data_IF_892142157257
#
_entry.id   IF_892142157257
#
_cell.length_a   1.000
_cell.length_b   1.000
_cell.length_c   1.000
_cell.angle_alpha   90.00
_cell.angle_beta   90.00
_cell.angle_gamma   90.00
#
_symmetry.space_group_name_H-M   'P 1'
#
loop_
_entity.id
_entity.type
_entity.pdbx_description
1 polymer ?
#
# COMPACT_ATOMS: atom_id res chain seq x y z
N UNK A 1 25.30 -9.61 11.82
CA UNK A 1 23.98 -9.47 11.95
C UNK A 1 23.45 -8.42 10.75
N UNK A 2 22.68 -8.54 9.67
CA UNK A 2 22.33 -7.64 8.75
C UNK A 2 21.72 -6.19 9.37
N UNK A 3 21.79 -5.31 8.85
CA UNK A 3 21.16 -4.19 9.22
C UNK A 3 19.70 -3.96 9.21
N UNK A 4 18.96 -3.52 9.60
CA UNK A 4 17.44 -3.77 9.66
C UNK A 4 17.09 -2.46 8.19
N UNK A 5 16.85 -3.10 7.04
CA UNK A 5 16.83 -2.97 5.80
C UNK A 5 15.92 -1.70 6.11
N UNK A 6 16.82 -0.76 5.08
CA UNK A 6 16.92 0.53 4.88
C UNK A 6 15.43 0.77 4.49
N UNK A 7 14.24 1.00 5.37
CA UNK A 7 12.81 1.16 5.47
C UNK A 7 12.39 2.47 4.65
N UNK A 8 12.56 2.22 3.35
CA UNK A 8 11.87 3.29 1.85
C UNK A 8 10.22 2.93 2.36
N UNK A 9 9.86 4.39 2.89
CA UNK A 9 8.41 4.65 3.53
C UNK A 9 7.68 3.40 3.62
N UNK A 10 7.42 2.50 4.01
CA UNK A 10 6.06 1.66 4.44
C UNK A 10 4.57 2.34 4.72
N UNK A 11 3.78 1.72 3.71
CA UNK A 11 2.10 2.32 4.59
C UNK A 11 1.34 1.38 4.18
N UNK A 12 0.63 1.23 5.15
CA UNK A 12 -1.46 0.37 5.59
C UNK A 12 -2.40 1.32 5.10
N UNK A 13 -2.90 0.28 3.43
CA UNK A 13 -3.79 0.76 3.24
C UNK A 13 -5.03 0.18 3.27
N UNK A 14 -5.89 0.07 3.93
CA UNK A 14 -7.75 -0.45 4.47
C UNK A 14 -8.48 0.41 3.60
N UNK A 15 -9.53 -0.82 2.71
CA UNK A 15 -10.30 -0.57 1.93
C UNK A 15 -9.36 0.10 0.69
N UNK A 16 -8.63 -0.72 0.25
CA UNK A 16 -7.82 -0.47 -0.99
C UNK A 16 -8.29 -0.64 -2.65
N UNK A 17 -9.45 -1.75 -2.65
CA UNK A 17 -9.62 -2.10 -3.29
C UNK A 17 -10.57 -1.03 -4.39
N UNK A 18 -11.16 0.09 -3.93
CA UNK A 18 -11.93 1.21 -4.77
C UNK A 18 -12.05 2.30 -3.97
N UNK A 19 -12.56 3.48 -4.92
CA UNK A 19 -12.86 4.78 -4.33
C UNK A 19 -11.15 5.47 -4.03
N UNK A 20 -11.46 6.36 -2.20
CA UNK A 20 -10.26 6.90 -1.78
C UNK A 20 -9.19 6.02 -1.65
N UNK A 21 -10.06 4.84 -1.15
CA UNK A 21 -8.76 3.69 -0.85
C UNK A 21 -7.58 3.38 -1.81
N UNK A 22 -8.14 3.06 -2.98
CA UNK A 22 -7.38 2.68 -4.40
C UNK A 22 -6.62 3.94 -4.58
N UNK A 23 -7.23 5.40 -4.88
CA UNK A 23 -6.42 6.53 -4.95
C UNK A 23 -5.43 6.62 -4.69
N UNK A 24 -5.17 6.61 -2.76
CA UNK A 24 -4.70 6.77 -2.09
C UNK A 24 -3.48 5.95 -2.19
N UNK A 25 -3.27 4.53 -2.38
CA UNK A 25 -2.49 3.59 -2.43
C UNK A 25 -1.74 3.83 -3.85
N UNK A 26 -2.36 3.91 -5.02
CA UNK A 26 -1.70 4.47 -5.95
C UNK A 26 -0.45 6.09 -5.78
N UNK A 27 -1.20 7.04 -5.08
CA UNK A 27 -0.41 7.96 -4.82
C UNK A 27 0.86 8.04 -3.74
N UNK A 28 0.61 7.21 -2.98
CA UNK A 28 1.59 6.98 -2.31
C UNK A 28 2.51 6.27 -2.65
N UNK A 29 2.33 4.94 -3.29
CA UNK A 29 3.08 3.97 -4.72
C UNK A 29 3.78 4.66 -5.39
N UNK A 30 3.53 6.27 -6.12
CA UNK A 30 3.94 7.10 -6.80
C UNK A 30 5.22 7.74 -6.15
N UNK A 31 5.15 8.29 -4.37
CA UNK A 31 6.16 8.76 -3.80
C UNK A 31 6.85 7.59 -3.07
N UNK A 32 7.16 6.85 -3.72
CA UNK A 32 8.37 5.67 -3.24
C UNK A 32 7.64 4.58 -2.02
N UNK A 33 6.90 4.90 -1.54
CA UNK A 33 6.67 4.10 -0.42
C UNK A 33 5.77 2.40 -1.01
N UNK A 34 6.60 1.76 0.17
CA UNK A 34 6.10 0.08 0.38
C UNK A 34 4.76 0.35 0.59
N UNK A 35 3.75 -0.73 0.05
CA UNK A 35 2.68 -0.55 0.55
C UNK A 35 1.70 -2.01 0.99
N UNK A 36 1.34 -2.21 2.12
CA UNK A 36 -0.09 -3.16 2.25
C UNK A 36 -1.05 -3.08 1.98
N UNK A 37 -1.95 -3.54 1.27
CA UNK A 37 -3.21 -3.06 0.93
C UNK A 37 -4.02 -4.31 1.59
N UNK A 38 -5.02 -3.88 1.99
CA UNK A 38 -5.86 -4.48 2.79
C UNK A 38 -7.37 -3.97 2.17
N UNK A 39 -8.47 -5.25 1.63
CA UNK A 39 -9.84 -5.46 1.14
C UNK A 39 -10.35 -6.37 1.42
N UNK A 40 -11.84 -6.39 1.82
CA UNK A 40 -12.70 -7.26 1.88
C UNK A 40 -12.85 -8.33 0.54
N UNK A 41 -12.75 -7.39 -0.39
CA UNK A 41 -12.82 -8.19 -1.51
C UNK A 41 -11.49 -8.18 -2.42
N UNK A 42 -11.01 -9.51 -2.44
CA UNK A 42 -9.35 -9.82 -3.30
C UNK A 42 -9.58 -9.62 -4.59
N UNK A 43 -10.76 -9.53 -5.28
CA UNK A 43 -10.75 -9.92 -6.79
C UNK A 43 -10.79 -8.44 -7.30
N UNK A 44 -11.34 -7.65 -6.51
CA UNK A 44 -11.27 -5.73 -6.87
C UNK A 44 -10.04 -5.50 -6.28
N UNK A 45 -9.08 -6.28 -5.43
CA UNK A 45 -7.91 -5.95 -5.16
C UNK A 45 -6.92 -5.90 -6.01
N UNK A 46 -6.95 -6.85 -7.17
CA UNK A 46 -5.74 -7.52 -8.04
C UNK A 46 -5.36 -6.27 -8.92
#
# INVERSE_FOLDING_TARGET
>A
MKPYLQYNHLALVTGASSGIGKDFAYELAKNGFSLYLVARDMQKLN
#
